data_IF_520935109747
#
_entry.id   IF_520935109747
#
_cell.length_a   1.000
_cell.length_b   1.000
_cell.length_c   1.000
_cell.angle_alpha   90.00
_cell.angle_beta   90.00
_cell.angle_gamma   90.00
#
_symmetry.space_group_name_H-M   'P 1'
#
loop_
_entity.id
_entity.type
_entity.pdbx_description
1 polymer ?
#
# COMPACT_ATOMS: atom_id res chain seq x y z
N UNK A 1 -9.85 -3.70 17.25
CA UNK A 1 -8.80 -3.96 16.78
C UNK A 1 -8.28 -3.62 15.43
N UNK A 2 -7.48 -2.49 15.15
CA UNK A 2 -7.56 -1.86 13.80
C UNK A 2 -6.91 -2.90 12.45
N UNK A 3 -7.70 -2.73 11.58
CA UNK A 3 -6.88 -4.51 10.43
C UNK A 3 -5.57 -4.35 10.32
N UNK A 4 -5.68 -2.93 9.87
CA UNK A 4 -3.94 -2.44 9.16
C UNK A 4 -2.81 -2.59 10.24
N UNK A 5 -3.10 -2.15 11.62
CA UNK A 5 -2.38 -2.64 12.81
C UNK A 5 -1.80 -4.00 12.96
N UNK A 6 -2.88 -4.84 12.66
CA UNK A 6 -2.67 -6.25 12.77
C UNK A 6 -1.79 -6.76 11.88
N UNK A 7 -2.06 -6.20 10.35
CA UNK A 7 -1.32 -6.15 9.11
C UNK A 7 0.32 -5.68 9.39
N UNK A 8 0.21 -5.01 9.53
CA UNK A 8 1.41 -4.39 10.05
C UNK A 8 2.16 -5.52 10.85
N UNK A 9 1.99 -5.82 11.74
CA UNK A 9 2.29 -6.79 13.00
C UNK A 9 2.80 -7.84 12.09
N UNK A 10 1.72 -8.31 11.46
CA UNK A 10 2.36 -9.58 10.93
C UNK A 10 2.97 -9.45 10.15
N UNK A 11 3.10 -8.09 9.08
CA UNK A 11 4.63 -7.73 8.03
C UNK A 11 5.93 -8.24 8.70
N UNK A 12 5.60 -7.38 9.81
CA UNK A 12 6.71 -7.24 10.75
C UNK A 12 7.81 -8.52 11.33
N UNK A 13 6.58 -9.59 11.51
CA UNK A 13 6.46 -10.76 11.90
C UNK A 13 7.19 -11.77 10.86
N UNK A 14 6.11 -11.60 10.02
CA UNK A 14 6.69 -12.71 9.01
C UNK A 14 8.35 -12.23 8.63
N UNK A 15 8.77 -11.03 8.13
CA UNK A 15 9.87 -10.30 7.88
C UNK A 15 11.00 -10.79 9.20
N UNK A 16 10.45 -10.89 10.21
CA UNK A 16 11.62 -11.46 11.35
C UNK A 16 11.93 -13.09 11.37
N UNK A 17 10.72 -14.08 11.28
CA UNK A 17 10.62 -15.22 11.00
C UNK A 17 10.93 -15.91 9.94
N UNK A 18 10.92 -15.50 8.99
CA UNK A 18 10.79 -16.25 7.11
C UNK A 18 11.98 -15.79 6.40
N UNK A 19 13.00 -16.98 6.54
CA UNK A 19 13.63 -16.79 5.69
C UNK A 19 13.44 -16.53 4.29
N UNK A 20 13.59 -15.71 3.49
CA UNK A 20 12.75 -14.88 2.15
C UNK A 20 11.93 -15.65 1.22
N UNK A 21 12.32 -17.35 1.25
CA UNK A 21 11.66 -17.83 0.14
C UNK A 21 10.63 -18.67 0.17
N UNK A 22 9.86 -18.64 1.75
CA UNK A 22 8.49 -18.94 1.69
C UNK A 22 7.29 -18.22 1.44
N UNK A 23 7.31 -17.48 1.51
CA UNK A 23 6.20 -15.93 1.06
C UNK A 23 7.02 -14.80 0.30
N UNK A 24 6.79 -14.33 -0.72
CA UNK A 24 6.95 -12.97 -1.40
C UNK A 24 6.75 -11.62 -0.51
N UNK A 25 7.18 -11.90 0.54
CA UNK A 25 7.00 -10.79 1.38
C UNK A 25 7.96 -9.71 0.65
N UNK A 26 7.82 -8.72 -0.18
CA UNK A 26 8.67 -7.31 -1.15
C UNK A 26 9.19 -6.90 0.21
N UNK A 27 10.22 -6.31 -0.26
CA UNK A 27 10.94 -5.03 0.74
C UNK A 27 9.91 -4.02 0.29
N UNK A 28 9.89 -3.13 1.36
CA UNK A 28 9.05 -1.94 1.38
C UNK A 28 10.39 -1.37 0.15
N UNK A 29 9.29 -0.37 -0.92
CA UNK A 29 9.83 0.56 -1.80
C UNK A 29 10.56 1.18 -1.00
N UNK A 30 11.56 1.36 -1.90
CA UNK A 30 12.87 2.48 -1.12
C UNK A 30 12.19 3.94 -1.71
N UNK A 31 11.61 4.06 -2.97
CA UNK A 31 11.12 5.07 -2.94
C UNK A 31 9.88 5.38 -3.90
N UNK A 32 8.56 6.28 -3.62
CA UNK A 32 7.42 6.66 -4.37
C UNK A 32 7.96 8.03 -5.24
N UNK A 33 6.77 8.18 -6.16
CA UNK A 33 6.99 9.13 -7.13
C UNK A 33 6.60 10.58 -6.38
N UNK A 34 5.90 10.12 -5.71
CA UNK A 34 4.91 11.67 -4.94
C UNK A 34 4.76 11.78 -3.21
N UNK A 35 4.39 13.15 -3.02
CA UNK A 35 4.72 12.56 -1.30
C UNK A 35 2.77 12.33 -1.38
N UNK A 36 2.78 11.59 0.30
CA UNK A 36 1.35 11.14 0.58
C UNK A 36 1.26 9.90 1.01
N UNK A 37 0.33 9.28 1.10
CA UNK A 37 -0.29 7.91 1.50
C UNK A 37 -0.56 6.90 0.69
N UNK A 38 -0.30 5.85 0.62
CA UNK A 38 -0.36 5.32 -0.68
C UNK A 38 -1.05 3.31 0.11
N UNK A 39 -1.81 2.75 -0.72
CA UNK A 39 -2.35 1.13 -0.05
C UNK A 39 -0.98 0.43 -1.10
N UNK A 40 -0.63 -0.19 -0.04
CA UNK A 40 0.22 -1.37 -0.68
C UNK A 40 0.43 -2.72 -0.39
N UNK A 41 0.57 -3.64 -1.36
CA UNK A 41 -0.16 -4.55 -1.21
C UNK A 41 1.22 -5.93 -1.19
N UNK A 42 1.78 -6.26 0.04
CA UNK A 42 3.62 -6.13 0.39
C UNK A 42 3.35 -7.74 -0.21
N UNK A 43 2.25 -8.47 -0.55
CA UNK A 43 3.06 -9.75 -1.20
C UNK A 43 2.61 -9.91 -2.27
N UNK A 44 2.20 -8.84 -3.48
CA UNK A 44 2.09 -8.69 -4.72
C UNK A 44 3.48 -7.78 -5.10
N UNK A 45 3.53 -6.92 -4.62
CA UNK A 45 4.57 -5.78 -4.84
C UNK A 45 3.65 -5.10 -5.71
N UNK A 46 2.15 -4.82 -5.51
CA UNK A 46 1.44 -4.11 -6.31
C UNK A 46 0.80 -2.31 -5.17
N UNK A 47 0.48 -1.99 -5.84
CA UNK A 47 -0.44 -0.68 -5.24
C UNK A 47 -1.78 -0.78 -5.60
N UNK A 48 -2.34 0.11 -4.30
CA UNK A 48 -4.03 0.65 -4.72
C UNK A 48 -3.99 1.54 -5.99
N UNK A 49 -4.25 1.71 -6.99
CA UNK A 49 -4.65 2.47 -8.36
C UNK A 49 -6.38 2.85 -8.24
N UNK A 50 -6.52 4.04 -8.81
CA UNK A 50 -8.08 4.78 -8.68
C UNK A 50 -8.32 5.25 -9.88
N UNK A 51 -8.92 4.98 -11.12
CA UNK A 51 -8.91 5.82 -12.23
C UNK A 51 -10.33 5.77 -12.80
N UNK A 52 -10.54 7.05 -13.02
CA UNK A 52 -11.99 7.57 -13.51
C UNK A 52 -11.92 6.79 -14.75
N UNK A 53 -13.28 5.85 -15.11
CA UNK A 53 -13.20 5.02 -15.82
C UNK A 53 -14.43 5.99 -16.55
N UNK A 54 -14.13 6.71 -18.40
CA UNK A 54 -15.06 7.48 -18.32
C UNK A 54 -16.70 6.90 -19.51
N UNK A 55 -16.37 5.36 -19.68
CA UNK A 55 -17.27 4.30 -20.04
C UNK A 55 -18.35 3.78 -19.22
N UNK A 56 -17.76 4.11 -18.03
CA UNK A 56 -18.40 3.30 -16.62
C UNK A 56 -19.23 5.00 -16.23
N UNK A 57 -18.01 5.89 -15.94
CA UNK A 57 -18.93 7.00 -15.53
C UNK A 57 -19.06 7.01 -13.73
N UNK A 58 -17.79 5.95 -13.53
CA UNK A 58 -17.29 5.21 -12.02
C UNK A 58 -16.12 5.24 -11.96
N UNK A 59 -15.35 4.99 -10.70
CA UNK A 59 -14.00 4.97 -10.29
C UNK A 59 -14.13 3.80 -10.40
N UNK A 60 -12.89 3.00 -10.97
CA UNK A 60 -12.26 1.40 -10.84
C UNK A 60 -11.46 1.77 -10.14
N UNK A 61 -11.31 0.99 -8.92
CA UNK A 61 -9.92 0.39 -8.65
C UNK A 61 -9.17 -0.60 -8.61
N UNK A 62 -8.07 -0.92 -8.97
CA UNK A 62 -7.42 -1.82 -9.30
C UNK A 62 -5.81 -1.90 -8.71
N UNK A 63 -5.19 -2.82 -9.12
CA UNK A 63 -4.15 -3.27 -8.82
C UNK A 63 -3.17 -2.55 -9.50
N UNK A 64 -1.89 -2.18 -8.90
CA UNK A 64 -1.02 -1.37 -10.12
C UNK A 64 0.38 -1.74 -9.76
N UNK A 65 1.31 -1.84 -10.95
CA UNK A 65 2.23 -2.53 -10.53
C UNK A 65 3.47 -1.09 -9.98
N UNK A 66 2.71 -0.21 -10.85
CA UNK A 66 3.55 0.79 -11.37
C UNK A 66 3.38 2.18 -10.02
N UNK A 67 4.67 2.49 -9.06
CA UNK A 67 4.24 3.60 -8.24
C UNK A 67 3.24 4.67 -8.92
N UNK A 68 3.76 5.34 -10.31
CA UNK A 68 3.24 6.33 -10.53
C UNK A 68 1.79 6.16 -11.00
N UNK A 69 1.28 4.80 -11.44
CA UNK A 69 -0.21 4.92 -11.38
C UNK A 69 -0.95 4.37 -10.36
N UNK A 70 -0.03 4.46 -9.10
CA UNK A 70 -0.85 4.42 -7.86
C UNK A 70 -1.65 5.28 -7.15
N UNK A 71 -2.97 5.37 -6.46
CA UNK A 71 -3.67 6.17 -6.00
C UNK A 71 -2.84 7.06 -4.39
N UNK A 72 -2.03 8.66 -4.61
CA UNK A 72 -1.83 9.19 -3.51
C UNK A 72 -2.72 9.73 -2.92
N UNK A 73 -2.89 9.53 -1.40
CA UNK A 73 -3.76 10.27 -0.23
C UNK A 73 -3.01 11.41 0.01
N UNK A 74 -4.26 12.23 0.29
CA UNK A 74 -3.59 13.77 1.06
C UNK A 74 -3.56 13.16 2.65
N UNK A 75 -4.82 12.68 3.03
CA UNK A 75 -4.55 12.13 4.34
C UNK A 75 -4.24 10.54 4.80
N UNK A 76 -3.44 10.41 6.40
CA UNK A 76 -3.85 8.85 6.92
C UNK A 76 -4.66 8.25 6.96
N UNK A 77 -5.94 9.12 7.33
CA UNK A 77 -7.46 8.70 7.73
C UNK A 77 -7.84 7.61 6.53
N UNK A 78 -7.69 8.65 5.00
CA UNK A 78 -8.84 8.10 3.90
C UNK A 78 -7.67 7.04 3.69
N UNK A 79 -6.18 6.70 3.56
CA UNK A 79 -5.62 5.78 3.21
C UNK A 79 -5.71 4.10 4.17
N UNK A 80 -6.25 4.90 5.57
CA UNK A 80 -6.40 3.71 6.41
C UNK A 80 -7.94 3.00 6.25
N UNK A 81 -8.62 3.94 6.01
CA UNK A 81 -10.69 3.65 5.59
C UNK A 81 -10.37 2.79 4.21
N UNK A 82 -9.44 3.02 3.08
CA UNK A 82 -9.35 2.46 2.33
C UNK A 82 -8.85 0.70 3.20
N UNK A 83 -7.59 0.57 2.68
CA UNK A 83 -7.30 -0.55 3.47
C UNK A 83 -7.92 -1.12 4.40
N UNK A 84 -9.06 -0.97 5.24
CA UNK A 84 -9.60 -1.58 5.52
C UNK A 84 -10.64 -1.82 5.00
N UNK A 85 -11.22 -1.53 3.91
CA UNK A 85 -12.10 -2.32 3.04
C UNK A 85 -11.51 -3.35 2.10
N UNK A 86 -10.46 -3.46 2.58
CA UNK A 86 -9.60 -4.50 1.31
C UNK A 86 -9.77 -5.40 1.44
N UNK A 87 -9.80 -6.56 1.02
CA UNK A 87 -9.79 -8.32 1.60
C UNK A 87 -8.56 -8.80 1.19
N UNK A 88 -7.61 -8.20 0.74
CA UNK A 88 -6.56 -8.15 0.37
C UNK A 88 -5.22 -7.53 2.07
N UNK A 89 -4.63 -8.46 2.25
CA UNK A 89 -3.54 -8.09 3.13
C UNK A 89 -2.65 -6.52 2.38
N UNK A 90 -2.99 -5.96 3.26
CA UNK A 90 -2.14 -4.35 3.28
C UNK A 90 -1.56 -3.73 3.68
N UNK A 91 -1.06 -2.92 3.68
CA UNK A 91 0.40 -1.92 4.15
C UNK A 91 -0.32 -0.13 3.77
N UNK A 92 -0.23 0.89 4.76
CA UNK A 92 -0.54 2.47 4.17
C UNK A 92 0.78 2.34 4.42
N UNK A 93 1.68 3.37 3.43
CA UNK A 93 2.74 3.66 3.33
C UNK A 93 2.80 4.96 3.09
N UNK A 94 3.51 5.80 3.76
CA UNK A 94 3.72 7.15 3.77
C UNK A 94 5.28 7.68 3.02
N UNK A 95 4.91 8.60 1.92
CA UNK A 95 6.19 9.09 2.12
C UNK A 95 5.90 10.79 1.72
N UNK A 96 7.23 11.33 2.16
CA UNK A 96 7.28 12.44 2.32
C UNK A 96 7.27 13.88 0.80
N UNK A 97 7.90 12.98 -0.05
CA UNK A 97 8.71 13.63 -1.45
C UNK A 97 9.30 12.50 -2.08
N UNK A 98 9.24 12.68 -3.15
CA UNK A 98 10.53 11.99 -4.15
C UNK A 98 11.50 11.20 -3.86
N UNK A 99 12.20 11.78 -2.88
CA UNK A 99 13.61 11.11 -1.97
C UNK A 99 13.39 10.41 -1.10
N UNK A 100 12.14 11.00 -0.57
CA UNK A 100 12.14 10.84 1.08
C UNK A 100 11.75 9.15 1.46
N UNK A 101 12.57 8.94 2.44
CA UNK A 101 12.13 7.19 2.65
C UNK A 101 10.79 7.03 3.06
N UNK A 102 10.01 5.98 2.57
CA UNK A 102 9.06 5.39 2.31
C UNK A 102 8.81 4.83 3.60
N UNK A 103 7.72 4.87 4.50
CA UNK A 103 7.71 4.50 5.87
C UNK A 103 6.17 4.21 5.79
N UNK A 104 6.12 2.70 6.62
CA UNK A 104 4.99 1.57 6.64
C UNK A 104 4.23 2.76 7.88
N UNK A 105 2.51 2.79 8.01
CA UNK A 105 2.08 3.53 8.92
C UNK A 105 0.49 2.67 8.87
N UNK A 106 0.64 2.32 10.42
CA UNK A 106 -0.91 1.69 11.01
C UNK A 106 -1.68 2.80 11.67
#
# INVERSE_FOLDING_TARGET
>A
MNATRVDYQRWISLRRRVPANEYPVHPLPDRLPRRGYVVWFYFRNEFFGSQFDTKAKAYVCDHVRNPWEAAFLETKAEALDIARRMVCPCLVLYCAGPSAAVNAVA
#
